data_IF_830396903851
#
_entry.id   IF_830396903851
#
_cell.length_a   1.000
_cell.length_b   1.000
_cell.length_c   1.000
_cell.angle_alpha   90.00
_cell.angle_beta   90.00
_cell.angle_gamma   90.00
#
_symmetry.space_group_name_H-M   'P 1'
#
loop_
_entity.id
_entity.type
_entity.pdbx_description
1 polymer ?
#
# COMPACT_ATOMS: atom_id res chain seq x y z
N UNK A 1 2.64 -3.99 17.82
CA UNK A 1 3.88 -3.77 17.14
C UNK A 1 4.28 -2.88 17.69
N UNK A 2 5.46 -3.03 17.81
CA UNK A 2 6.68 -1.59 17.83
C UNK A 2 6.63 -0.82 16.40
N UNK A 3 7.02 0.45 16.35
CA UNK A 3 6.89 1.84 15.79
C UNK A 3 8.34 1.64 15.40
N UNK A 4 8.91 1.57 14.00
CA UNK A 4 10.55 1.80 13.90
C UNK A 4 11.10 2.59 13.90
N UNK A 5 11.99 3.28 14.62
CA UNK A 5 12.81 4.50 14.88
C UNK A 5 14.38 4.66 13.89
N UNK A 6 14.78 3.12 13.66
CA UNK A 6 16.20 3.19 12.50
C UNK A 6 15.33 2.59 11.48
N UNK A 7 16.62 2.82 9.96
CA UNK A 7 16.45 2.12 8.92
C UNK A 7 16.10 0.69 9.16
N UNK A 8 16.74 -0.15 10.12
CA UNK A 8 17.09 -1.33 9.97
C UNK A 8 15.62 -2.13 11.12
N UNK A 9 15.46 -1.04 11.59
CA UNK A 9 13.89 -1.62 12.21
C UNK A 9 13.13 -1.69 11.24
N UNK A 10 12.75 -0.53 10.48
CA UNK A 10 11.75 -0.57 9.41
C UNK A 10 12.10 -1.19 8.40
N UNK A 11 13.39 -1.60 8.04
CA UNK A 11 13.64 -3.02 7.07
C UNK A 11 13.11 -3.99 7.49
N UNK A 12 13.42 -5.09 8.52
CA UNK A 12 12.91 -5.77 9.91
C UNK A 12 11.81 -5.69 9.97
N UNK A 13 11.06 -5.07 9.81
CA UNK A 13 9.67 -5.30 10.14
C UNK A 13 9.04 -5.34 8.81
N UNK A 14 9.43 -4.89 7.83
CA UNK A 14 8.87 -4.49 6.66
C UNK A 14 9.03 -6.15 5.91
N UNK A 15 9.96 -6.72 5.52
CA UNK A 15 10.99 -8.37 5.59
C UNK A 15 9.99 -9.35 6.16
N UNK A 16 9.95 -9.05 7.25
CA UNK A 16 9.34 -9.99 8.59
C UNK A 16 7.76 -9.92 7.68
N UNK A 17 7.11 -8.96 7.66
CA UNK A 17 5.98 -9.11 7.18
C UNK A 17 5.90 -9.62 6.07
N UNK A 18 6.54 -9.60 4.65
CA UNK A 18 6.22 -10.00 3.63
C UNK A 18 6.57 -11.60 3.88
N UNK A 19 7.84 -12.21 4.47
CA UNK A 19 8.33 -13.78 4.62
C UNK A 19 7.04 -14.24 5.14
N UNK A 20 6.29 -14.26 6.00
CA UNK A 20 5.65 -14.88 6.38
C UNK A 20 4.04 -15.07 5.50
N UNK A 21 3.83 -14.49 5.01
CA UNK A 21 2.83 -14.18 4.18
C UNK A 21 3.21 -15.08 2.79
N UNK A 22 4.57 -14.80 2.65
CA UNK A 22 5.37 -15.87 1.45
C UNK A 22 5.15 -17.14 1.81
N UNK A 23 5.50 -17.33 2.68
CA UNK A 23 5.75 -18.88 3.36
C UNK A 23 4.01 -19.46 2.82
N UNK A 24 2.77 -18.79 3.70
CA UNK A 24 1.34 -18.94 3.70
C UNK A 24 1.28 -19.11 2.00
N UNK A 25 1.98 -18.42 1.58
CA UNK A 25 1.39 -18.61 -0.09
C UNK A 25 1.90 -19.56 -0.83
N UNK A 26 3.38 -19.76 -0.35
CA UNK A 26 3.80 -21.26 -1.02
C UNK A 26 3.51 -22.19 0.01
N UNK A 27 2.74 -22.26 0.61
CA UNK A 27 2.19 -23.70 1.24
C UNK A 27 0.75 -23.99 0.59
N UNK A 28 -0.05 -22.77 -0.07
CA UNK A 28 -1.25 -22.48 -0.89
C UNK A 28 -0.82 -23.27 -1.70
N UNK A 29 0.13 -22.61 -2.43
CA UNK A 29 0.56 -23.00 -4.06
C UNK A 29 0.97 -24.50 -4.12
N UNK A 30 1.43 -24.72 -3.07
CA UNK A 30 1.83 -26.35 -3.26
C UNK A 30 0.69 -27.34 -3.22
N UNK A 31 -0.39 -26.94 -2.24
CA UNK A 31 -1.80 -27.67 -1.84
C UNK A 31 -2.56 -27.90 -3.34
N UNK A 32 -2.41 -26.91 -3.74
CA UNK A 32 -3.12 -26.66 -4.70
C UNK A 32 -2.54 -27.95 -6.31
N UNK A 33 -1.14 -27.75 -6.16
CA UNK A 33 -0.20 -28.25 -6.93
C UNK A 33 -0.32 -30.19 -6.94
N UNK A 34 -1.21 -30.16 -5.60
CA UNK A 34 -1.56 -31.79 -5.16
C UNK A 34 -2.61 -31.87 -5.58
N UNK A 35 -3.59 -31.15 -5.29
CA UNK A 35 -4.74 -31.60 -5.55
C UNK A 35 -5.14 -31.60 -7.02
N UNK A 36 -6.88 -32.53 -7.17
CA UNK A 36 -7.43 -32.54 -8.63
C UNK A 36 -8.29 -32.92 -8.33
N UNK A 37 -9.27 -32.39 -9.51
CA UNK A 37 -10.87 -32.50 -9.27
C UNK A 37 -11.42 -31.03 -8.56
N UNK A 38 -12.39 -31.35 -8.05
CA UNK A 38 -12.84 -30.49 -7.26
C UNK A 38 -12.70 -29.49 -6.01
N UNK A 39 -11.51 -30.47 -5.30
CA UNK A 39 -10.58 -30.24 -4.35
C UNK A 39 -9.42 -29.14 -4.73
N UNK A 40 -9.18 -29.30 -6.11
CA UNK A 40 -8.37 -28.43 -6.90
C UNK A 40 -8.96 -27.00 -6.91
N UNK A 41 -9.93 -27.13 -7.39
CA UNK A 41 -10.80 -25.74 -7.53
C UNK A 41 -11.04 -25.20 -6.63
N UNK A 42 -11.50 -26.17 -5.65
CA UNK A 42 -11.45 -25.26 -3.93
C UNK A 42 -10.52 -24.12 -3.17
N UNK A 43 -9.44 -25.15 -3.78
CA UNK A 43 -8.06 -24.62 -3.35
C UNK A 43 -7.74 -23.58 -4.25
N UNK A 44 -7.98 -23.32 -5.61
CA UNK A 44 -7.60 -22.10 -6.39
C UNK A 44 -8.43 -21.14 -5.66
N UNK A 45 -9.78 -21.41 -5.50
CA UNK A 45 -10.56 -19.89 -4.94
C UNK A 45 -10.06 -19.57 -3.81
N UNK A 46 -9.44 -20.42 -2.71
CA UNK A 46 -9.17 -19.45 -1.33
C UNK A 46 -7.81 -19.32 -1.83
N UNK A 47 -6.67 -19.67 -2.71
CA UNK A 47 -5.80 -19.00 -3.11
C UNK A 47 -5.88 -17.18 -3.62
N UNK A 48 -6.69 -17.27 -4.49
CA UNK A 48 -7.26 -16.12 -5.20
C UNK A 48 -7.36 -14.91 -3.90
N UNK A 49 -8.44 -15.27 -3.08
CA UNK A 49 -8.30 -14.10 -2.20
C UNK A 49 -7.40 -14.37 -1.05
N UNK A 50 -6.83 -15.36 -0.92
CA UNK A 50 -5.76 -15.29 0.32
C UNK A 50 -4.11 -14.06 -0.81
N UNK A 51 -3.81 -14.48 -2.14
CA UNK A 51 -3.65 -13.56 -3.23
C UNK A 51 -3.82 -12.12 -2.71
N UNK A 52 -4.86 -11.77 -3.09
CA UNK A 52 -5.59 -10.47 -2.91
C UNK A 52 -5.79 -10.07 -1.85
N UNK A 53 -5.69 -10.89 -0.38
CA UNK A 53 -5.83 -10.65 0.96
C UNK A 53 -4.30 -9.92 1.61
N UNK A 54 -2.98 -10.67 0.89
CA UNK A 54 -1.89 -10.62 1.11
C UNK A 54 -1.71 -9.23 0.84
N UNK A 55 -1.76 -8.85 -0.66
CA UNK A 55 -1.19 -7.46 -1.45
C UNK A 55 -1.90 -6.56 -0.57
N UNK A 56 -3.27 -6.36 -0.39
CA UNK A 56 -3.51 -5.32 0.01
C UNK A 56 -3.07 -4.94 1.40
N UNK A 57 -3.05 -5.86 2.61
CA UNK A 57 -2.43 -5.94 3.54
C UNK A 57 -1.51 -5.56 3.79
N UNK A 58 -0.27 -6.01 3.35
CA UNK A 58 1.24 -6.05 2.82
C UNK A 58 1.45 -4.84 2.51
N UNK A 59 1.07 -4.22 1.11
CA UNK A 59 0.84 -2.55 0.81
C UNK A 59 0.68 -1.66 1.82
N UNK A 60 -0.74 -1.93 2.33
CA UNK A 60 -1.02 -1.22 3.66
C UNK A 60 -0.15 -1.26 4.87
N UNK A 61 0.26 -2.25 5.36
CA UNK A 61 1.53 -2.40 6.49
C UNK A 61 2.45 -2.08 6.14
N UNK A 62 3.30 -1.87 5.22
CA UNK A 62 4.48 -0.69 4.82
C UNK A 62 4.24 0.45 4.38
N UNK A 63 3.32 0.87 4.50
CA UNK A 63 2.98 2.33 4.44
C UNK A 63 2.95 2.66 5.30
N UNK A 64 1.88 2.34 5.97
CA UNK A 64 1.30 2.48 7.37
C UNK A 64 3.10 2.76 8.36
N UNK A 65 3.94 1.46 8.07
CA UNK A 65 5.53 1.50 9.07
C UNK A 65 6.06 2.92 8.38
N UNK A 66 5.94 3.30 7.44
CA UNK A 66 7.00 3.73 6.58
C UNK A 66 6.32 5.52 7.14
N UNK A 67 5.16 5.65 7.08
CA UNK A 67 4.93 7.47 7.93
C UNK A 67 4.90 7.79 9.06
N UNK A 68 4.67 6.04 9.92
CA UNK A 68 5.75 6.18 11.46
C UNK A 68 6.66 6.02 11.54
N UNK A 69 7.43 5.79 10.18
CA UNK A 69 9.34 6.33 10.62
C UNK A 69 9.32 7.48 10.08
N UNK A 70 8.85 8.23 9.27
CA UNK A 70 8.93 9.59 8.61
C UNK A 70 8.96 10.13 9.67
N UNK A 71 7.39 10.64 10.10
CA UNK A 71 6.69 11.22 11.57
C UNK A 71 7.64 11.49 13.19
N UNK A 72 8.12 10.01 12.97
CA UNK A 72 9.20 9.89 14.55
C UNK A 72 10.46 11.07 14.56
N UNK A 73 10.76 11.23 12.69
CA UNK A 73 12.24 12.14 12.49
C UNK A 73 11.97 13.64 12.74
N UNK A 74 10.52 13.86 12.89
CA UNK A 74 10.22 15.36 13.11
C UNK A 74 10.79 16.60 12.15
N UNK A 75 11.22 15.98 10.91
CA UNK A 75 11.96 16.81 9.66
C UNK A 75 10.44 18.03 10.12
N UNK A 76 11.69 19.08 9.17
CA UNK A 76 10.56 19.88 8.77
C UNK A 76 10.07 20.23 7.48
N UNK A 77 9.16 20.66 6.96
CA UNK A 77 8.74 21.00 5.96
C UNK A 77 9.67 20.98 4.85
N UNK A 78 10.67 22.09 5.03
CA UNK A 78 11.79 22.41 4.63
C UNK A 78 12.72 21.23 4.22
N UNK A 79 12.35 20.34 5.03
CA UNK A 79 13.72 19.03 4.95
C UNK A 79 13.40 17.56 4.47
N UNK A 80 12.33 17.89 4.07
CA UNK A 80 11.70 16.52 3.46
C UNK A 80 10.62 17.03 2.07
N UNK A 81 10.39 15.94 1.22
CA UNK A 81 9.89 16.18 0.36
C UNK A 81 8.60 16.78 0.48
N UNK A 82 8.33 18.33 -0.54
CA UNK A 82 7.11 19.08 -0.27
C UNK A 82 6.33 17.68 -0.87
N UNK A 83 5.73 16.73 -1.09
CA UNK A 83 4.63 15.93 -1.03
C UNK A 83 4.21 15.41 0.07
N UNK A 84 5.00 15.06 0.88
CA UNK A 84 4.56 15.33 2.68
C UNK A 84 3.54 16.60 3.22
N UNK A 85 4.38 17.62 2.71
CA UNK A 85 3.43 18.77 3.10
C UNK A 85 1.92 19.04 2.46
N UNK A 86 2.08 18.68 0.97
CA UNK A 86 0.79 18.45 0.25
C UNK A 86 -0.38 17.52 0.76
N UNK A 87 0.68 16.40 1.25
CA UNK A 87 -0.36 15.05 1.42
C UNK A 87 -1.31 15.39 3.09
N UNK A 88 -0.43 16.53 3.93
CA UNK A 88 -0.94 17.06 5.16
C UNK A 88 -1.90 17.62 5.27
N UNK A 89 -2.53 18.42 3.92
CA UNK A 89 -3.55 18.79 3.79
C UNK A 89 -4.83 18.70 2.94
N UNK A 90 -4.22 17.68 2.43
CA UNK A 90 -5.19 16.86 1.39
C UNK A 90 -6.69 16.85 1.35
N UNK A 91 -6.52 16.25 2.67
CA UNK A 91 -8.29 15.34 3.48
C UNK A 91 -8.77 17.11 4.13
N UNK A 92 -8.28 18.32 4.40
CA UNK A 92 -8.16 19.82 4.67
C UNK A 92 -8.98 20.23 3.61
N UNK A 93 -8.19 20.50 2.41
CA UNK A 93 -9.10 20.86 1.06
C UNK A 93 -10.06 20.07 0.65
N UNK A 94 -10.02 19.04 0.79
CA UNK A 94 -11.31 17.83 0.30
C UNK A 94 -12.54 18.02 1.03
N UNK A 95 -12.44 18.83 2.38
CA UNK A 95 -13.75 18.90 3.15
C UNK A 95 -13.74 20.48 3.17
N UNK A 96 -13.24 21.18 2.29
CA UNK A 96 -13.41 22.62 2.54
C UNK A 96 -13.94 23.43 1.40
N UNK A 97 -15.00 22.65 0.77
CA UNK A 97 -16.39 22.50 -0.13
C UNK A 97 -17.09 22.99 0.59
N UNK A 98 -17.18 22.68 2.04
CA UNK A 98 -18.08 22.44 3.26
C UNK A 98 -18.17 23.54 3.80
N UNK A 99 -17.15 23.96 4.00
CA UNK A 99 -16.49 25.02 4.86
C UNK A 99 -17.55 26.56 4.16
N UNK A 100 -17.85 27.07 5.15
CA UNK A 100 -18.21 28.85 5.29
C UNK A 100 -16.53 29.95 5.10
N UNK A 101 -17.15 30.93 4.00
CA UNK A 101 -15.89 31.62 3.77
C UNK A 101 -14.76 32.10 4.53
N UNK A 102 -15.56 32.21 6.26
CA UNK A 102 -14.08 32.38 7.27
C UNK A 102 -12.96 31.11 7.27
N UNK A 103 -14.30 30.11 7.81
CA UNK A 103 -12.82 28.84 7.51
C UNK A 103 -12.44 28.46 6.19
N UNK A 104 -12.65 28.74 5.63
CA UNK A 104 -11.59 28.45 4.20
C UNK A 104 -10.93 29.35 4.38
N UNK A 105 -10.58 30.72 4.56
CA UNK A 105 -9.74 31.64 4.88
C UNK A 105 -8.68 31.52 6.06
N UNK A 106 -9.49 30.80 7.13
CA UNK A 106 -8.37 30.56 8.09
C UNK A 106 -7.67 29.09 7.64
N UNK A 107 -8.27 27.83 6.80
CA UNK A 107 -7.42 27.08 5.95
C UNK A 107 -6.42 27.49 5.01
N UNK A 108 -6.60 28.49 4.32
CA UNK A 108 -5.68 29.09 3.52
C UNK A 108 -4.10 29.47 4.78
N UNK A 109 -4.72 30.67 5.23
CA UNK A 109 -3.89 30.73 6.48
C UNK A 109 -3.17 29.87 7.38
N UNK A 110 -3.41 28.85 7.83
CA UNK A 110 -3.28 28.30 8.23
C UNK A 110 -1.59 27.29 7.45
N UNK A 111 -2.08 26.67 5.88
CA UNK A 111 -1.17 26.40 4.98
C UNK A 111 0.01 27.37 4.57
N UNK A 112 -0.56 28.80 4.57
CA UNK A 112 0.84 29.53 4.48
C UNK A 112 1.49 29.69 5.46
N UNK A 113 1.33 29.78 7.01
CA UNK A 113 1.99 29.78 8.18
C UNK A 113 2.55 28.47 8.29
N UNK A 114 2.41 27.49 8.07
CA UNK A 114 2.69 25.96 8.41
C UNK A 114 3.74 25.61 7.53
N UNK A 115 4.82 26.27 7.20
CA UNK A 115 5.94 26.05 6.06
C UNK A 115 6.95 25.47 6.85
N UNK A 116 6.97 26.45 8.16
CA UNK A 116 8.16 25.84 8.91
C UNK A 116 7.79 24.82 10.02
N UNK A 117 6.76 24.57 9.92
CA UNK A 117 5.79 22.84 11.05
C UNK A 117 6.83 21.89 10.72
N UNK A 118 7.08 20.78 11.58
CA UNK A 118 7.33 19.74 11.37
C UNK A 118 6.21 18.61 11.07
N UNK A 119 6.77 17.31 9.82
CA UNK A 119 6.30 16.41 9.69
C UNK A 119 6.28 15.84 10.84
N UNK A 120 5.25 15.60 12.02
CA UNK A 120 5.13 15.24 13.11
C UNK A 120 4.14 14.04 13.69
N UNK A 121 2.80 14.29 12.81
CA UNK A 121 1.97 13.42 12.36
C UNK A 121 1.55 13.10 10.80
N UNK A 122 0.64 12.35 11.21
CA UNK A 122 0.07 11.67 9.57
C UNK A 122 -1.33 11.43 10.08
N UNK A 123 -2.14 11.22 9.41
CA UNK A 123 -4.25 10.84 9.51
C UNK A 123 -3.72 9.42 9.24
N UNK A 124 -3.76 8.17 9.77
CA UNK A 124 -3.59 7.00 9.23
C UNK A 124 -4.93 7.29 8.17
N UNK A 125 -6.03 6.87 8.56
CA UNK A 125 -6.85 7.14 7.70
C UNK A 125 -6.78 7.55 5.54
N UNK A 126 -4.74 8.46 6.03
CA UNK A 126 -4.19 8.45 4.28
C UNK A 126 -4.09 7.23 4.24
N UNK A 127 -3.52 6.70 4.64
CA UNK A 127 -3.15 4.83 4.40
C UNK A 127 -4.53 4.28 3.85
N UNK A 128 -5.20 4.56 3.30
CA UNK A 128 -6.46 3.58 3.00
C UNK A 128 -6.68 3.17 1.25
N UNK A 129 -6.55 1.52 2.01
CA UNK A 129 -6.74 0.84 0.94
C UNK A 129 -8.60 0.69 -0.07
N UNK A 130 -9.29 1.66 0.87
CA UNK A 130 -10.44 1.94 0.36
C UNK A 130 -11.76 0.47 0.33
N UNK A 131 -10.09 -0.60 1.69
CA UNK A 131 -11.24 -2.14 1.02
C UNK A 131 -10.91 -3.12 0.05
N UNK A 132 -10.54 -2.14 -0.83
CA UNK A 132 -10.41 -2.43 -2.42
C UNK A 132 -8.93 -1.85 -3.03
N UNK A 133 -7.65 -2.66 -2.80
CA UNK A 133 -6.41 -2.22 -3.29
C UNK A 133 -6.36 -2.45 -4.96
N UNK A 134 -7.01 -1.57 -5.55
CA UNK A 134 -7.09 -1.19 -7.03
C UNK A 134 -5.75 -0.84 -7.56
N UNK A 135 -5.57 -0.79 -9.04
CA UNK A 135 -4.58 0.38 -9.08
C UNK A 135 -4.93 1.89 -8.45
N UNK A 136 -6.02 2.30 -9.12
CA UNK A 136 -5.93 3.43 -8.74
C UNK A 136 -5.76 4.20 -7.26
N UNK A 137 -6.74 3.28 -6.62
CA UNK A 137 -5.98 3.25 -5.09
C UNK A 137 -4.28 2.99 -5.09
N UNK A 138 -3.88 2.08 -5.46
CA UNK A 138 -2.24 2.12 -5.21
C UNK A 138 -1.53 3.22 -5.67
N UNK A 139 -2.47 3.84 -7.25
CA UNK A 139 -1.68 4.83 -7.55
C UNK A 139 -1.58 6.26 -5.89
N UNK A 140 -2.86 6.24 -5.74
CA UNK A 140 -2.73 7.28 -4.48
C UNK A 140 -2.04 6.88 -3.04
N UNK A 141 -2.19 5.55 -3.12
CA UNK A 141 -1.27 5.14 -1.90
C UNK A 141 0.18 5.21 -2.38
N UNK A 142 1.04 5.64 -3.32
CA UNK A 142 2.24 5.90 -4.08
C UNK A 142 2.25 7.65 -3.54
N UNK A 143 1.41 8.43 -4.28
CA UNK A 143 1.07 9.39 -4.06
C UNK A 143 1.41 9.73 -2.31
N UNK A 144 0.62 9.33 -1.67
CA UNK A 144 0.65 9.08 -0.26
C UNK A 144 1.85 8.81 0.50
N UNK A 145 2.74 8.25 -0.10
CA UNK A 145 4.33 7.42 0.31
C UNK A 145 5.87 8.32 -0.56
N UNK A 146 5.26 9.31 -1.54
CA UNK A 146 6.14 10.13 -2.10
C UNK A 146 6.92 9.08 -3.38
N UNK A 147 6.20 8.57 -3.49
CA UNK A 147 6.86 6.52 -4.65
C UNK A 147 5.89 7.50 -6.31
N UNK A 148 6.99 6.85 -6.88
CA UNK A 148 6.53 6.82 -8.21
C UNK A 148 6.10 5.57 -8.84
N UNK A 149 4.50 5.80 -8.94
CA UNK A 149 3.32 4.74 -9.67
C UNK A 149 4.11 3.99 -10.96
N UNK A 150 5.40 4.20 -11.88
CA UNK A 150 5.53 4.10 -13.07
C UNK A 150 6.30 2.51 -13.24
N UNK A 151 6.41 2.09 -12.17
CA UNK A 151 6.73 0.64 -12.32
C UNK A 151 5.49 -0.46 -11.38
N UNK A 152 4.47 0.64 -11.29
CA UNK A 152 3.59 -0.56 -11.49
C UNK A 152 2.56 -0.76 -12.34
N UNK A 153 2.49 0.33 -13.39
CA UNK A 153 1.79 0.49 -14.55
C UNK A 153 1.41 -0.93 -15.54
N UNK A 154 2.01 -1.55 -15.67
CA UNK A 154 2.33 -2.76 -16.25
C UNK A 154 1.78 -4.27 -15.24
N UNK A 155 1.35 -3.74 -14.05
CA UNK A 155 0.62 -4.88 -13.49
C UNK A 155 -0.90 -4.26 -13.00
N UNK A 156 -1.59 -3.20 -13.65
CA UNK A 156 -2.79 -2.73 -13.31
C UNK A 156 -3.92 -3.17 -13.65
N UNK A 157 -3.88 -4.22 -15.02
CA UNK A 157 -5.03 -5.29 -15.49
C UNK A 157 -4.93 -6.65 -14.62
N UNK A 158 -3.85 -6.89 -13.72
CA UNK A 158 -3.34 -7.82 -13.14
C UNK A 158 -3.98 -7.59 -11.56
N UNK A 159 -3.72 -6.41 -11.12
CA UNK A 159 -4.28 -6.09 -9.71
C UNK A 159 -5.82 -5.72 -10.25
N UNK A 160 -6.03 -5.44 -11.11
CA UNK A 160 -8.12 -5.15 -11.38
C UNK A 160 -8.76 -6.01 -11.33
N UNK A 161 -8.05 -7.09 -12.30
CA UNK A 161 -9.09 -7.85 -13.12
C UNK A 161 -8.65 -9.38 -12.61
N UNK A 162 -7.25 -10.02 -12.32
CA UNK A 162 -7.07 -10.75 -11.78
C UNK A 162 -7.30 -11.04 -10.26
N UNK A 163 -6.73 -10.16 -9.74
CA UNK A 163 -7.00 -10.08 -7.99
C UNK A 163 -7.83 -9.51 -7.38
N UNK A 164 -8.38 -8.50 -7.77
CA UNK A 164 -9.89 -7.37 -6.95
C UNK A 164 -11.18 -8.08 -7.43
N UNK A 165 -11.15 -8.32 -9.08
CA UNK A 165 -12.35 -8.61 -9.53
C UNK A 165 -12.68 -9.92 -8.91
N UNK A 166 -12.06 -10.96 -9.47
CA UNK A 166 -11.72 -12.55 -9.15
C UNK A 166 -11.90 -12.92 -7.35
N UNK A 167 -11.66 -12.19 -6.62
CA UNK A 167 -11.69 -12.23 -5.43
C UNK A 167 -13.26 -11.53 -4.75
N UNK A 168 -13.46 -10.21 -5.31
CA UNK A 168 -15.02 -10.10 -5.30
C UNK A 168 -16.03 -11.31 -5.48
N UNK A 169 -15.83 -11.64 -6.83
CA UNK A 169 -16.90 -12.80 -7.39
C UNK A 169 -16.75 -13.55 -6.93
N UNK A 170 -15.43 -14.42 -6.19
CA UNK A 170 -15.43 -15.52 -5.57
C UNK A 170 -16.10 -15.46 -4.02
N UNK A 171 -15.67 -13.91 -3.24
CA UNK A 171 -16.08 -13.67 -1.97
C UNK A 171 -17.52 -13.57 -1.47
N UNK A 172 -18.16 -13.42 -2.97
CA UNK A 172 -19.99 -12.95 -3.36
C UNK A 172 -20.56 -14.22 -2.99
N UNK A 173 -19.81 -15.62 -3.44
CA UNK A 173 -20.42 -16.68 -3.80
C UNK A 173 -20.37 -17.04 -5.40
N UNK A 174 -19.48 -16.00 -6.36
CA UNK A 174 -20.42 -16.14 -7.60
C UNK A 174 -19.29 -17.96 -7.92
N UNK A 175 -19.76 -18.52 -9.00
CA UNK A 175 -19.18 -19.41 -9.75
C UNK A 175 -18.37 -19.09 -10.90
N UNK A 176 -17.00 -18.48 -10.27
CA UNK A 176 -15.64 -18.05 -11.83
C UNK A 176 -15.38 -19.03 -12.40
N UNK A 177 -15.37 -18.94 -13.38
CA UNK A 177 -14.50 -19.94 -14.37
C UNK A 177 -13.06 -19.64 -13.84
N UNK A 178 -12.31 -21.00 -13.23
CA UNK A 178 -11.12 -20.99 -12.55
C UNK A 178 -10.03 -21.40 -13.85
N UNK A 179 -10.48 -22.55 -15.15
CA UNK A 179 -9.27 -22.78 -15.75
C UNK A 179 -8.55 -21.58 -16.11
N UNK A 180 -9.53 -20.33 -16.22
CA UNK A 180 -8.14 -19.64 -16.66
C UNK A 180 -7.22 -19.08 -15.90
N UNK A 181 -7.12 -19.50 -14.72
CA UNK A 181 -6.07 -18.94 -13.03
C UNK A 181 -4.78 -19.39 -13.35
N UNK A 182 -3.69 -19.77 -13.87
CA UNK A 182 -2.44 -20.03 -13.35
C UNK A 182 -2.14 -20.00 -11.67
N UNK A 183 -2.75 -20.85 -11.39
CA UNK A 183 -1.75 -20.97 -9.28
C UNK A 183 -0.09 -20.21 -9.32
N UNK A 184 0.89 -20.51 -10.37
CA UNK A 184 2.04 -20.66 -10.19
C UNK A 184 1.91 -19.25 -10.53
N UNK A 185 1.27 -18.37 -11.75
CA UNK A 185 1.82 -17.00 -12.22
C UNK A 185 1.13 -15.71 -11.37
N UNK A 186 -0.22 -16.60 -11.11
CA UNK A 186 -1.09 -15.83 -9.90
C UNK A 186 -0.01 -15.44 -8.29
N UNK A 187 0.40 -16.46 -7.79
CA UNK A 187 1.39 -16.34 -6.84
C UNK A 187 2.68 -15.11 -6.68
N UNK A 188 3.17 -15.77 -7.91
CA UNK A 188 4.30 -14.94 -8.69
C UNK A 188 4.43 -13.86 -8.63
N UNK A 189 2.96 -13.11 -9.38
CA UNK A 189 3.16 -11.95 -9.58
C UNK A 189 2.57 -11.02 -8.18
N UNK A 190 1.88 -11.78 -7.60
CA UNK A 190 1.42 -11.29 -6.29
C UNK A 190 2.25 -11.04 -5.50
N UNK A 191 3.21 -11.91 -5.09
CA UNK A 191 4.61 -11.71 -4.41
C UNK A 191 5.57 -10.80 -5.03
N UNK A 192 5.88 -10.40 -6.46
CA UNK A 192 6.55 -9.41 -6.60
C UNK A 192 5.94 -8.41 -6.83
N UNK A 193 4.69 -7.88 -6.73
CA UNK A 193 4.01 -6.87 -6.39
C UNK A 193 4.01 -6.69 -5.17
N UNK A 194 3.71 -7.17 -4.24
CA UNK A 194 4.31 -7.11 -3.00
C UNK A 194 5.96 -6.68 -2.80
N UNK A 195 7.04 -7.31 -3.10
CA UNK A 195 8.07 -6.75 -2.81
C UNK A 195 8.45 -6.07 -3.59
N UNK A 196 7.72 -5.22 -4.57
CA UNK A 196 8.30 -4.06 -5.24
C UNK A 196 7.84 -2.86 -4.34
N UNK A 197 6.51 -2.80 -3.91
CA UNK A 197 6.09 -2.02 -3.21
C UNK A 197 7.15 -1.71 -1.82
N UNK A 198 7.19 -2.94 -1.71
CA UNK A 198 8.14 -2.65 0.12
C UNK A 198 10.06 -2.37 -0.40
N UNK A 199 10.27 -2.78 -1.48
CA UNK A 199 11.77 -2.21 -1.60
C UNK A 199 11.96 -1.29 -2.17
N UNK A 200 10.78 -0.36 -2.68
CA UNK A 200 10.51 0.81 -2.89
C UNK A 200 10.76 1.59 -1.80
N UNK A 201 10.49 1.36 -0.52
CA UNK A 201 9.91 2.50 0.77
C UNK A 201 11.24 1.77 1.37
N UNK A 202 11.79 0.60 0.90
CA UNK A 202 13.02 0.55 2.26
C UNK A 202 14.19 1.13 1.53
N UNK A 203 14.35 1.43 0.26
CA UNK A 203 15.00 1.88 -0.79
C UNK A 203 15.20 3.54 -0.28
N UNK A 204 13.78 4.08 -0.23
CA UNK A 204 13.34 5.51 0.11
C UNK A 204 14.16 5.95 1.88
N UNK A 205 14.02 4.60 2.31
CA UNK A 205 14.58 4.98 3.72
C UNK A 205 15.81 4.89 3.98
N UNK A 206 16.83 3.91 3.40
CA UNK A 206 17.86 3.16 3.78
C UNK A 206 18.55 4.91 3.30
N UNK A 207 18.29 5.50 1.81
CA UNK A 207 19.01 6.62 0.85
C UNK A 207 18.48 7.39 1.62
N UNK A 208 17.79 8.01 2.48
CA UNK A 208 16.98 8.78 3.30
C UNK A 208 16.51 9.62 1.68
N UNK A 209 16.03 9.13 0.72
CA UNK A 209 15.17 9.82 -0.60
C UNK A 209 14.67 10.17 0.12
N UNK A 210 13.87 10.64 1.08
CA UNK A 210 12.22 11.00 1.26
C UNK A 210 13.01 12.69 1.93
N UNK A 211 13.99 12.94 2.25
CA UNK A 211 14.88 14.26 2.33
C UNK A 211 14.84 15.20 1.11
N UNK A 212 14.67 16.62 1.00
CA UNK A 212 14.74 17.45 -0.07
C UNK A 212 16.51 17.46 -0.43
N UNK A 213 16.73 17.33 -1.62
CA UNK A 213 17.99 17.47 -1.91
C UNK A 213 18.53 19.13 -1.88
N UNK A 214 19.54 19.00 -0.94
CA UNK A 214 20.52 20.51 -0.75
C UNK A 214 20.90 20.84 -1.95
#
# INVERSE_FOLDING_TARGET
MAKPSTPAEFSTLVIENFNWRLRELSALKLAVSQATGTDRDALIRALVVMCYAHWEGHAKFCADRYLEYLTRRRLRFSEISSRFYEVRFVRELAAASDLDYSRRTELVRKILSSKEDRFSNFSKELVNTRSNLNSMVLQELCLVCDLDYTDFEAESDFIDRILLRRRNEIAHGENVFLEAVDPVDLVNRTTALMRLFRDKLDATVSLEGYKTLA
#
